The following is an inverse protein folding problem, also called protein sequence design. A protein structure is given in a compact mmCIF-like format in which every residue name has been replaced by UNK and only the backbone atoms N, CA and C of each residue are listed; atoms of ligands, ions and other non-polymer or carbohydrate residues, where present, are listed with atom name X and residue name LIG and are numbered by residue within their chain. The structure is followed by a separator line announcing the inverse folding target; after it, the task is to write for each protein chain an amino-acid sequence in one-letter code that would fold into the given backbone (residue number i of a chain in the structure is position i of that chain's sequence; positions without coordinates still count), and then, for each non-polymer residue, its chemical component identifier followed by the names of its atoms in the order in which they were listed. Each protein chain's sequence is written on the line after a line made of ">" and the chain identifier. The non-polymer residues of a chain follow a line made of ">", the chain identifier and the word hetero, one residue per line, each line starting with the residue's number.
data_IF_003943494505
#
_entry.id   IF_003943494505
#
_cell.length_a   1.000
_cell.length_b   1.000
_cell.length_c   1.000
_cell.angle_alpha   90.00
_cell.angle_beta   90.00
_cell.angle_gamma   90.00
#
_symmetry.space_group_name_H-M   'P 1'
#
loop_
_entity.id
_entity.type
_entity.pdbx_description
1 polymer ?
#
# COMPACT_ATOMS: atom_id res chain seq x y z
N UNK A 1 15.42 1.75 7.65
CA UNK A 1 14.46 2.27 6.41
C UNK A 1 13.37 1.22 6.03
N UNK A 2 12.34 1.64 6.40
CA UNK A 2 10.62 0.56 5.98
C UNK A 2 11.07 0.23 4.17
N UNK A 3 11.03 -0.94 4.18
CA UNK A 3 10.52 -1.15 3.00
C UNK A 3 9.17 -0.50 2.01
N UNK A 4 8.62 -0.90 1.28
CA UNK A 4 7.26 -0.82 0.73
C UNK A 4 6.24 -1.96 1.61
N UNK A 5 6.39 -3.18 1.15
CA UNK A 5 5.61 -3.88 2.07
C UNK A 5 5.27 -3.41 3.68
N UNK A 6 6.31 -2.99 4.27
CA UNK A 6 6.03 -2.32 5.91
C UNK A 6 4.93 -1.47 5.75
N UNK A 7 5.62 -0.54 4.53
CA UNK A 7 5.02 1.22 4.61
C UNK A 7 3.22 1.00 4.41
N UNK A 8 3.16 0.14 3.49
CA UNK A 8 1.49 -0.16 3.00
C UNK A 8 1.26 -0.84 4.15
N UNK A 9 1.53 -1.86 4.90
CA UNK A 9 0.62 -2.21 6.29
C UNK A 9 0.48 -1.30 7.23
N UNK A 10 1.63 -0.75 7.83
CA UNK A 10 1.57 0.66 8.61
C UNK A 10 0.58 1.72 8.18
N UNK A 11 0.50 2.11 6.86
CA UNK A 11 -0.61 2.66 6.77
C UNK A 11 -2.11 2.27 6.66
N UNK A 12 -1.60 1.06 6.47
CA UNK A 12 -3.56 0.74 6.23
C UNK A 12 -3.80 0.02 8.09
N UNK A 13 -3.28 0.17 8.87
CA UNK A 13 -3.40 -0.43 10.09
C UNK A 13 -3.74 1.18 11.16
N UNK A 14 -2.80 2.18 10.49
CA UNK A 14 -3.20 3.72 11.19
C UNK A 14 -4.20 4.20 11.20
N UNK A 15 -4.91 3.98 9.24
CA UNK A 15 -6.70 3.75 9.05
C UNK A 15 -7.00 3.42 9.62
N UNK A 16 -6.90 2.03 10.72
CA UNK A 16 -7.85 0.90 11.04
C UNK A 16 -8.50 0.06 10.15
N UNK A 17 -8.03 0.19 8.83
CA UNK A 17 -8.24 -0.97 7.75
C UNK A 17 -8.10 -2.17 7.87
N UNK A 18 -8.98 -2.88 7.70
CA UNK A 18 -8.76 -4.51 7.07
C UNK A 18 -8.54 -4.11 5.61
N UNK A 19 -7.77 -5.57 5.22
CA UNK A 19 -6.89 -5.42 3.78
C UNK A 19 -8.20 -5.81 2.93
N UNK A 20 -9.14 -5.98 2.74
CA UNK A 20 -10.46 -6.26 2.24
C UNK A 20 -11.03 -4.43 2.28
N UNK A 21 -11.08 -4.10 3.59
CA UNK A 21 -11.71 -2.31 3.30
C UNK A 21 -10.83 -1.99 2.65
N UNK A 22 -9.34 -1.69 2.81
CA UNK A 22 -8.16 -0.82 1.35
C UNK A 22 -8.61 -1.40 0.36
N UNK A 23 -8.72 -2.84 -0.31
CA UNK A 23 -8.84 -3.27 -1.59
C UNK A 23 -10.17 -2.71 -1.90
N UNK A 24 -11.60 -2.41 -1.29
CA UNK A 24 -11.96 -2.30 -1.95
C UNK A 24 -12.31 -0.45 -2.42
N UNK A 25 -11.46 0.13 -1.43
CA UNK A 25 -11.05 2.02 -1.75
C UNK A 25 -9.99 1.84 -3.34
N UNK A 26 -9.23 0.85 -3.36
CA UNK A 26 -7.51 0.54 -4.26
C UNK A 26 -8.62 -0.13 -5.40
N UNK A 27 -9.61 -0.62 -5.42
CA UNK A 27 -10.20 -1.36 -6.81
C UNK A 27 -9.55 -2.68 -6.53
N UNK A 28 -9.08 -2.88 -5.63
CA UNK A 28 -8.30 -4.74 -5.62
C UNK A 28 -8.87 -5.41 -4.75
N UNK A 29 -8.74 -6.98 -4.81
CA UNK A 29 -8.96 -8.13 -4.23
C UNK A 29 -7.92 -7.45 -2.36
N UNK A 30 -8.66 -8.14 -1.68
CA UNK A 30 -8.07 -8.66 -0.26
C UNK A 30 -6.48 -9.20 -0.58
N UNK A 31 -6.82 -10.36 -1.02
CA UNK A 31 -5.87 -10.92 -1.50
C UNK A 31 -4.42 -9.94 -2.11
N UNK A 32 -4.67 -9.10 -3.07
CA UNK A 32 -3.90 -8.44 -3.57
C UNK A 32 -2.79 -7.50 -2.65
N UNK A 33 -3.82 -6.59 -2.44
CA UNK A 33 -3.35 -5.50 -0.54
C UNK A 33 -2.37 -7.11 0.30
N UNK A 34 -2.56 -7.96 0.60
CA UNK A 34 -1.86 -8.89 1.59
C UNK A 34 -0.65 -9.60 0.79
N UNK A 35 -0.80 -9.95 -0.19
CA UNK A 35 0.39 -10.36 -1.47
C UNK A 35 1.46 -8.85 -1.31
N UNK A 36 1.38 -7.73 -1.76
CA UNK A 36 1.92 -6.24 -1.51
C UNK A 36 2.65 -6.53 0.15
N UNK A 37 1.80 -6.54 0.95
CA UNK A 37 2.54 -6.25 2.04
C UNK A 37 3.36 -7.45 2.79
N UNK A 38 3.28 -8.61 2.15
CA UNK A 38 4.39 -9.84 2.45
C UNK A 38 5.19 -9.92 1.71
N UNK A 39 5.48 -8.41 -0.01
CA UNK A 39 6.54 -8.35 -0.21
C UNK A 39 6.51 -9.64 -1.74
N UNK A 40 5.25 -10.20 -1.98
CA UNK A 40 4.96 -11.65 -2.53
C UNK A 40 5.01 -10.95 -4.22
N UNK A 41 4.42 -10.35 -4.10
CA UNK A 41 4.48 -9.63 -5.53
C UNK A 41 4.57 -8.21 -5.75
N UNK A 42 5.34 -7.59 -6.91
CA UNK A 42 5.31 -6.40 -7.09
C UNK A 42 4.23 -5.59 -7.74
N UNK A 43 4.06 -4.12 -6.84
CA UNK A 43 2.95 -3.67 -7.53
C UNK A 43 2.67 -2.66 -8.72
N UNK A 44 2.02 -2.81 -9.77
CA UNK A 44 1.76 -1.97 -10.85
C UNK A 44 1.79 -0.35 -10.39
N UNK A 45 2.39 0.34 -11.62
CA UNK A 45 2.58 1.73 -11.03
C UNK A 45 1.45 1.96 -10.93
N UNK A 46 0.22 1.81 -11.38
CA UNK A 46 -1.39 2.66 -11.35
C UNK A 46 -1.65 2.16 -9.98
N UNK A 47 -1.60 1.27 -9.40
CA UNK A 47 -2.35 1.07 -8.03
C UNK A 47 -1.45 1.86 -6.97
N UNK A 48 0.05 2.05 -7.40
CA UNK A 48 0.99 2.80 -6.02
C UNK A 48 0.57 4.24 -6.59
N UNK A 49 0.25 4.71 -7.52
CA UNK A 49 -0.02 6.09 -7.52
C UNK A 49 -2.07 5.95 -6.95
N UNK A 50 -2.67 5.56 -6.83
CA UNK A 50 -4.32 4.89 -5.88
C UNK A 50 -3.98 5.01 -4.80
N UNK A 51 -2.38 4.20 -4.21
CA UNK A 51 -2.24 4.40 -2.91
C UNK A 51 -1.69 5.19 -2.15
N UNK A 52 -0.94 5.95 -2.88
CA UNK A 52 -0.44 7.32 -2.86
C UNK A 52 -1.61 8.31 -2.85
N UNK A 53 -2.46 8.46 -3.39
CA UNK A 53 -3.38 9.20 -3.20
C UNK A 53 -4.46 9.19 -2.06
N UNK A 54 -4.80 7.81 -1.64
CA UNK A 54 -5.68 7.43 -1.00
C UNK A 54 -5.15 7.58 0.56
N UNK A 55 -3.42 7.65 0.99
CA UNK A 55 -3.18 7.87 1.82
C UNK A 55 -2.74 9.30 2.08
N UNK A 56 -2.56 9.68 1.12
CA UNK A 56 -1.78 11.65 0.84
C UNK A 56 -0.93 11.56 1.28
N UNK A 57 -0.01 10.56 0.84
CA UNK A 57 1.54 10.80 0.81
C UNK A 57 2.20 10.68 -1.12
N UNK A 58 3.55 10.78 -1.00
CA UNK A 58 3.94 10.86 -2.45
C UNK A 58 4.45 9.31 -2.45
N UNK A 59 4.55 8.66 -4.04
CA UNK A 59 5.20 7.60 -4.48
C UNK A 59 6.24 6.93 -3.89
N UNK A 60 7.45 8.03 -3.84
CA UNK A 60 8.44 7.94 -3.06
C UNK A 60 9.05 7.71 -1.77
N UNK A 61 7.54 8.27 -0.79
CA UNK A 61 7.50 7.87 0.67
C UNK A 61 7.03 6.35 0.72
N UNK A 62 6.35 6.09 -0.19
CA UNK A 62 5.64 4.31 -0.27
C UNK A 62 7.05 3.45 -0.72
N UNK A 63 7.66 3.88 -1.76
CA UNK A 63 8.59 3.15 -2.48
C UNK A 63 10.17 3.01 -0.96
N UNK A 64 9.71 4.38 -0.31
CA UNK A 64 10.93 4.35 0.48
C UNK A 64 12.42 5.48 -0.03
N UNK A 65 12.15 6.14 -0.81
CA UNK A 65 12.70 7.29 -1.43
C UNK A 65 12.92 8.49 -1.24
N UNK A 66 11.92 8.48 0.11
CA UNK A 66 11.93 9.41 1.16
C UNK A 66 12.93 9.10 2.78
N UNK A 67 13.45 9.84 3.70
CA UNK A 67 13.78 9.94 4.94
C UNK A 67 12.67 10.08 5.82
#
# INVERSE_FOLDING_TARGET
>A
MKEFPERLKYLRAEKGLSAKALGKEIGVSDAAIINWENGVHDIKGEYLIRLAKFFDVTTDYLLGLEN
#
